data_IF_385519696364
#
_entry.id   IF_385519696364
#
_cell.length_a   1.000
_cell.length_b   1.000
_cell.length_c   1.000
_cell.angle_alpha   90.00
_cell.angle_beta   90.00
_cell.angle_gamma   90.00
#
_symmetry.space_group_name_H-M   'P 1'
#
loop_
_entity.id
_entity.type
_entity.pdbx_description
1 polymer ?
#
# COMPACT_ATOMS: atom_id res chain seq x y z
N UNK A 1 -1.92 17.86 16.87
CA UNK A 1 -1.86 17.84 15.58
C UNK A 1 -2.14 16.40 14.97
N UNK A 2 -3.60 16.56 13.86
CA UNK A 2 -3.90 15.48 13.58
C UNK A 2 -2.86 14.81 12.62
N UNK A 3 -2.72 13.30 12.53
CA UNK A 3 -1.47 12.94 12.00
C UNK A 3 -2.41 12.02 10.90
N UNK A 4 -2.29 12.06 9.56
CA UNK A 4 -3.03 11.38 8.43
C UNK A 4 -2.01 10.55 7.51
N UNK A 5 -2.57 9.67 7.59
CA UNK A 5 -1.61 8.00 6.77
C UNK A 5 -2.69 7.73 6.10
N UNK A 6 -2.35 8.03 4.63
CA UNK A 6 -2.69 7.35 3.21
C UNK A 6 -2.26 5.62 3.47
N UNK A 7 -2.89 4.65 3.79
CA UNK A 7 -2.72 3.20 3.77
C UNK A 7 -3.23 2.50 2.49
N UNK A 8 -2.09 1.88 1.60
CA UNK A 8 -2.68 1.62 0.39
C UNK A 8 -2.12 0.31 0.47
N UNK A 9 -2.76 -1.02 0.98
CA UNK A 9 -2.40 -2.24 0.90
C UNK A 9 -3.19 -3.44 0.68
N UNK A 10 -3.42 -4.52 1.11
CA UNK A 10 -4.40 -5.30 0.56
C UNK A 10 -5.73 -5.19 1.79
N UNK A 11 -6.76 -5.92 2.29
CA UNK A 11 -8.08 -6.10 2.40
C UNK A 11 -8.53 -7.56 2.64
N UNK A 12 -9.45 -8.11 3.89
CA UNK A 12 -9.76 -9.04 3.97
C UNK A 12 -11.01 -9.37 4.70
N UNK A 13 -12.14 -10.13 4.08
CA UNK A 13 -13.23 -9.62 5.02
C UNK A 13 -12.88 -10.78 6.51
N UNK A 14 -11.90 -11.89 6.33
CA UNK A 14 -11.67 -12.54 7.25
C UNK A 14 -10.65 -12.71 7.51
N UNK A 15 -10.50 -12.27 9.18
CA UNK A 15 -8.69 -12.35 9.45
C UNK A 15 -8.09 -11.07 9.44
N UNK A 16 -6.23 -10.96 9.96
CA UNK A 16 -5.64 -9.79 10.18
C UNK A 16 -4.58 -9.85 9.07
N UNK A 17 -4.89 -9.13 7.95
CA UNK A 17 -3.92 -8.68 7.33
C UNK A 17 -3.76 -7.48 6.48
N UNK A 18 -2.93 -6.64 6.12
CA UNK A 18 -2.94 -5.59 5.15
C UNK A 18 -3.49 -4.84 5.93
N UNK A 19 -5.01 -3.52 5.16
CA UNK A 19 -5.08 -2.73 5.68
C UNK A 19 -6.10 -3.02 7.21
N UNK A 20 -6.21 -4.22 7.19
CA UNK A 20 -7.16 -4.82 8.64
C UNK A 20 -6.06 -4.68 9.68
N UNK A 21 -5.09 -5.27 9.68
CA UNK A 21 -4.09 -4.93 10.21
C UNK A 21 -3.58 -3.68 10.79
N UNK A 22 -3.42 -2.51 9.68
CA UNK A 22 -2.76 -1.93 9.64
C UNK A 22 -3.41 -0.59 10.53
N UNK A 23 -4.54 -0.08 9.98
CA UNK A 23 -5.89 0.78 10.18
C UNK A 23 -6.02 0.74 11.58
N UNK A 24 -6.73 -0.68 12.75
CA UNK A 24 -6.82 -0.85 14.06
C UNK A 24 -5.49 -0.15 14.56
N UNK A 25 -4.53 -0.85 14.36
CA UNK A 25 -3.38 0.20 15.81
C UNK A 25 -3.01 1.34 15.36
N UNK A 26 -3.10 2.32 14.32
CA UNK A 26 -2.94 3.07 13.74
C UNK A 26 -3.90 4.40 14.04
N UNK A 27 -4.90 3.83 14.12
CA UNK A 27 -6.53 4.62 14.99
C UNK A 27 -6.35 4.33 16.14
N UNK A 28 -5.94 3.09 17.64
CA UNK A 28 -5.88 3.13 18.54
C UNK A 28 -4.44 4.50 19.03
N UNK A 29 -3.69 4.42 18.19
CA UNK A 29 -2.14 4.93 18.35
C UNK A 29 -2.99 6.56 17.90
N UNK A 30 -4.05 7.00 17.78
CA UNK A 30 -4.33 8.29 17.48
C UNK A 30 -4.07 9.31 16.45
N UNK A 31 -3.99 8.04 14.85
CA UNK A 31 -3.58 8.54 13.72
C UNK A 31 -4.78 8.48 13.11
N UNK A 32 -4.79 9.45 12.14
CA UNK A 32 -6.28 9.32 10.91
C UNK A 32 -6.04 8.39 9.41
N UNK A 33 -6.15 7.63 9.52
CA UNK A 33 -6.21 6.59 8.31
C UNK A 33 -7.13 6.50 7.46
N UNK A 34 -7.02 6.67 6.14
CA UNK A 34 -7.67 6.69 4.64
C UNK A 34 -6.94 5.52 4.12
N UNK A 35 -7.69 4.26 3.77
CA UNK A 35 -7.39 2.85 3.49
C UNK A 35 -7.92 2.94 1.92
N UNK A 36 -6.75 2.83 1.38
CA UNK A 36 -7.02 2.21 -0.41
C UNK A 36 -6.65 0.61 -0.27
N UNK A 37 -7.76 -0.18 -0.54
CA UNK A 37 -7.65 -1.69 -0.28
C UNK A 37 -7.10 -2.07 -2.07
N UNK A 38 -5.93 -2.48 -2.12
CA UNK A 38 -5.38 -3.36 -3.41
C UNK A 38 -5.93 -4.74 -4.09
N UNK A 39 -6.36 -4.84 -3.22
CA UNK A 39 -7.27 -6.50 -3.27
C UNK A 39 -8.66 -6.03 -2.30
N UNK A 40 -9.51 -6.92 -2.19
CA UNK A 40 -10.42 -7.39 -0.97
C UNK A 40 -10.70 -8.83 -1.87
N UNK A 41 -10.13 -9.51 -0.95
CA UNK A 41 -10.18 -10.92 -0.60
C UNK A 41 -11.00 -11.32 0.75
N UNK A 42 -11.89 -12.45 0.69
CA UNK A 42 -12.44 -12.97 1.97
C UNK A 42 -11.15 -13.77 2.89
N UNK A 43 -10.27 -13.67 2.25
CA UNK A 43 -9.21 -14.24 3.69
C UNK A 43 -8.20 -14.36 2.75
N UNK A 44 -6.98 -14.39 3.29
CA UNK A 44 -5.75 -14.43 2.99
C UNK A 44 -5.16 -15.75 2.38
N UNK A 45 -4.26 -15.45 1.47
CA UNK A 45 -3.76 -16.71 0.52
C UNK A 45 -3.25 -17.70 1.35
N UNK A 46 -3.27 -17.80 2.63
CA UNK A 46 -2.51 -18.84 3.18
C UNK A 46 -3.54 -20.09 4.01
N UNK A 47 -4.83 -19.96 3.51
CA UNK A 47 -6.01 -20.63 3.31
C UNK A 47 -6.06 -21.53 2.34
N UNK A 48 -6.49 -22.86 1.92
CA UNK A 48 -6.90 -23.68 0.69
C UNK A 48 -7.63 -23.16 -0.36
N UNK A 49 -8.53 -22.77 0.53
CA UNK A 49 -9.05 -21.14 -0.76
C UNK A 49 -9.23 -19.73 -0.38
N UNK A 50 -9.30 -19.36 -1.36
CA UNK A 50 -10.02 -18.03 -1.39
C UNK A 50 -10.45 -16.97 -2.73
N UNK A 51 -11.37 -16.44 -2.72
CA UNK A 51 -11.92 -15.42 -3.53
C UNK A 51 -11.64 -13.89 -3.86
N UNK A 52 -11.78 -13.04 -4.65
CA UNK A 52 -12.24 -11.67 -4.45
C UNK A 52 -10.92 -11.04 -5.80
N UNK A 53 -11.44 -9.68 -5.73
CA UNK A 53 -10.97 -8.56 -6.55
C UNK A 53 -9.87 -8.41 -6.22
N UNK A 54 -8.72 -7.69 -7.43
CA UNK A 54 -7.76 -7.09 -7.42
C UNK A 54 -8.19 -5.79 -7.99
N UNK A 55 -8.20 -4.49 -7.38
CA UNK A 55 -7.90 -3.27 -7.81
C UNK A 55 -6.80 -3.03 -8.98
N UNK A 56 -7.08 -2.91 -9.86
CA UNK A 56 -6.83 -1.95 -10.80
C UNK A 56 -5.73 -0.35 -10.90
N UNK A 57 -4.72 -0.20 -11.55
CA UNK A 57 -4.18 0.64 -11.56
C UNK A 57 -5.38 2.10 -12.05
N UNK A 58 -6.29 1.50 -13.11
CA UNK A 58 -7.57 2.38 -13.35
C UNK A 58 -8.50 2.68 -12.22
N UNK A 59 -8.69 1.88 -11.40
CA UNK A 59 -9.95 1.74 -10.48
C UNK A 59 -9.18 2.25 -8.99
N UNK A 60 -7.09 2.73 -8.55
CA UNK A 60 -6.58 3.10 -8.34
C UNK A 60 -7.16 4.81 -8.21
N UNK A 61 -6.32 5.29 -10.16
CA UNK A 61 -7.11 6.44 -10.20
C UNK A 61 -7.93 7.34 -9.89
N UNK A 62 -9.07 6.29 -10.38
CA UNK A 62 -10.78 7.04 -9.77
C UNK A 62 -10.19 7.52 -8.09
N UNK A 63 -10.21 6.23 -7.69
CA UNK A 63 -9.99 6.69 -6.06
C UNK A 63 -9.24 7.74 -5.55
N UNK A 64 -8.24 8.05 -5.85
CA UNK A 64 -7.47 8.87 -6.22
C UNK A 64 -7.74 10.39 -6.63
N UNK A 65 -7.91 10.35 -8.11
CA UNK A 65 -8.41 11.96 -8.74
C UNK A 65 -10.23 11.96 -7.46
N UNK A 66 -11.12 11.14 -7.22
CA UNK A 66 -12.09 11.75 -6.30
C UNK A 66 -11.40 12.73 -4.95
N UNK A 67 -9.97 11.92 -4.15
CA UNK A 67 -9.84 12.76 -3.41
C UNK A 67 -9.29 14.06 -3.69
N UNK A 68 -8.67 14.03 -4.66
CA UNK A 68 -7.94 15.35 -5.37
C UNK A 68 -9.07 16.35 -5.91
N UNK A 69 -10.34 15.91 -6.27
CA UNK A 69 -11.07 16.85 -6.63
C UNK A 69 -11.85 17.72 -5.61
N UNK A 70 -11.83 16.49 -4.77
CA UNK A 70 -12.34 17.57 -3.29
C UNK A 70 -11.06 18.11 -2.33
N UNK A 71 -10.00 18.57 -2.83
CA UNK A 71 -8.95 19.00 -2.06
C UNK A 71 -8.44 18.08 -0.58
N UNK A 72 -8.81 17.18 -0.88
CA UNK A 72 -8.96 16.47 0.60
C UNK A 72 -7.58 15.53 0.56
N UNK A 73 -6.77 15.53 -0.63
CA UNK A 73 -5.60 14.93 -0.76
C UNK A 73 -3.79 15.17 0.21
N UNK A 74 -4.34 15.42 1.44
CA UNK A 74 -3.06 15.78 2.51
C UNK A 74 -3.03 14.93 3.10
N UNK A 75 -1.75 14.53 3.35
CA UNK A 75 -1.28 13.58 3.92
C UNK A 75 0.30 13.70 5.13
N UNK A 76 0.79 13.34 5.89
CA UNK A 76 2.03 13.34 6.78
C UNK A 76 2.41 11.96 6.37
N UNK A 77 1.58 10.91 6.25
CA UNK A 77 2.59 9.71 6.09
C UNK A 77 1.80 9.12 4.70
N UNK A 78 2.34 7.96 4.38
CA UNK A 78 2.01 7.09 3.43
C UNK A 78 2.43 5.75 3.92
N UNK A 79 1.78 4.53 3.96
CA UNK A 79 2.29 3.35 4.32
C UNK A 79 2.03 2.55 2.83
N UNK A 80 2.73 1.82 2.17
CA UNK A 80 2.28 0.50 1.03
C UNK A 80 2.68 -0.79 2.02
N UNK A 81 1.93 -1.63 1.13
CA UNK A 81 2.44 -3.13 1.36
C UNK A 81 1.42 -4.04 0.14
N UNK A 82 0.95 -4.92 0.09
CA UNK A 82 0.59 -5.79 -0.73
C UNK A 82 0.24 -5.33 -1.76
N UNK A 83 0.89 -5.81 -2.85
CA UNK A 83 -0.01 -5.85 -4.24
C UNK A 83 0.21 -6.55 -5.15
N UNK A 84 -0.63 -6.98 -6.49
CA UNK A 84 -0.50 -8.01 -7.52
C UNK A 84 -0.45 -7.70 -9.14
N UNK A 85 -0.28 -6.10 -8.53
CA UNK A 85 -0.08 -5.56 -10.19
C UNK A 85 0.70 -4.65 -10.32
N UNK A 86 1.57 -4.57 -11.33
CA UNK A 86 3.05 -3.77 -11.62
C UNK A 86 2.86 -2.43 -11.92
N UNK A 87 0.93 -2.25 -12.96
CA UNK A 87 0.85 -0.52 -12.96
C UNK A 87 0.04 0.32 -11.89
N UNK A 88 -0.26 -0.86 -11.46
CA UNK A 88 -0.77 -0.38 -9.72
C UNK A 88 0.28 0.28 -9.02
N UNK A 89 1.55 -0.81 -8.68
CA UNK A 89 2.72 -0.44 -8.26
C UNK A 89 3.44 0.86 -8.76
N UNK A 90 3.18 0.92 -9.89
CA UNK A 90 3.85 2.33 -10.42
C UNK A 90 3.11 3.47 -10.47
N UNK A 91 1.75 3.13 -10.59
CA UNK A 91 0.87 4.55 -10.20
C UNK A 91 1.04 5.21 -8.52
N UNK A 92 1.36 3.98 -7.61
CA UNK A 92 1.32 4.48 -6.28
C UNK A 92 2.71 5.13 -6.46
N UNK A 93 3.43 4.67 -6.65
CA UNK A 93 5.03 5.91 -6.96
C UNK A 93 4.55 7.02 -7.05
N UNK A 94 3.97 7.08 -8.43
CA UNK A 94 3.64 8.10 -8.90
C UNK A 94 2.75 9.30 -8.09
N UNK A 95 1.69 9.02 -7.18
CA UNK A 95 0.80 9.16 -5.77
C UNK A 95 1.91 9.90 -5.07
N UNK A 96 2.84 9.32 -4.59
CA UNK A 96 3.64 9.13 -3.74
C UNK A 96 4.62 10.58 -4.13
N UNK A 97 4.75 10.86 -5.05
CA UNK A 97 5.99 11.42 -5.46
C UNK A 97 5.36 13.23 -5.49
N UNK A 98 3.83 12.78 -5.86
CA UNK A 98 2.94 13.95 -6.12
C UNK A 98 2.80 14.39 -4.31
N UNK A 99 2.56 13.55 -3.57
CA UNK A 99 2.23 13.69 -2.37
C UNK A 99 3.79 14.96 -1.81
N UNK A 100 4.68 13.92 -1.82
CA UNK A 100 6.08 14.71 -1.38
C UNK A 100 6.26 16.04 -1.85
N UNK A 101 5.84 16.37 -3.04
CA UNK A 101 6.26 17.87 -3.35
C UNK A 101 4.98 18.73 -3.25
N UNK A 102 3.84 18.20 -2.69
CA UNK A 102 2.79 18.80 -1.98
C UNK A 102 3.24 19.32 -0.27
N UNK A 103 3.90 17.97 0.24
CA UNK A 103 4.46 18.13 1.29
C UNK A 103 5.68 17.77 1.23
N UNK A 104 6.78 18.49 1.15
CA UNK A 104 8.18 18.26 1.47
C UNK A 104 8.48 17.12 3.19
N UNK A 105 7.79 16.98 4.02
CA UNK A 105 7.91 16.80 5.16
C UNK A 105 6.93 14.86 5.06
N UNK A 106 6.50 14.91 3.90
CA UNK A 106 5.73 13.82 4.26
C UNK A 106 7.03 12.31 4.05
N UNK A 107 6.48 11.65 5.43
CA UNK A 107 7.06 10.28 5.14
C UNK A 107 6.75 8.63 4.46
N UNK A 108 7.21 8.62 3.90
CA UNK A 108 6.76 7.08 3.30
C UNK A 108 7.29 5.65 3.72
N UNK A 109 6.33 5.34 4.00
CA UNK A 109 7.11 3.79 4.63
C UNK A 109 6.31 3.02 3.52
N UNK A 110 6.87 2.27 2.94
CA UNK A 110 7.36 0.80 2.20
C UNK A 110 7.35 -0.84 2.91
N UNK A 111 6.40 -1.03 2.93
CA UNK A 111 6.86 -2.59 3.26
C UNK A 111 6.53 -3.61 1.73
N UNK A 112 7.75 -3.44 1.68
CA UNK A 112 8.25 -4.64 0.16
C UNK A 112 7.87 -5.91 -0.10
N UNK A 113 6.27 -6.18 0.18
CA UNK A 113 5.72 -7.31 -0.11
C UNK A 113 5.61 -8.23 -1.27
N UNK A 114 6.80 -8.99 -0.87
CA UNK A 114 7.11 -10.03 -2.44
C UNK A 114 7.12 -11.44 -1.94
N UNK A 115 7.55 -12.18 -0.74
CA UNK A 115 7.36 -13.63 -0.93
C UNK A 115 8.52 -14.03 0.94
N UNK A 116 8.31 -14.90 1.24
CA UNK A 116 8.61 -15.40 2.36
C UNK A 116 9.18 -16.85 2.41
N UNK A 117 10.22 -17.54 2.78
CA UNK A 117 10.41 -18.82 2.55
C UNK A 117 11.19 -18.91 1.79
N UNK A 118 11.98 -18.18 0.90
CA UNK A 118 12.58 -18.49 -0.05
C UNK A 118 11.64 -18.45 -1.50
N UNK A 119 10.57 -17.97 -1.23
CA UNK A 119 9.79 -18.01 -2.53
C UNK A 119 8.60 -16.32 -2.79
N UNK A 120 8.50 -16.46 -3.88
CA UNK A 120 7.35 -14.86 -3.78
C UNK A 120 6.16 -15.95 -3.84
N UNK A 121 5.23 -15.11 -3.60
CA UNK A 121 3.67 -15.28 -3.34
C UNK A 121 3.08 -14.25 -4.24
N UNK A 122 4.03 -13.05 -4.87
CA UNK A 122 3.51 -12.36 -5.82
C UNK A 122 4.05 -12.42 -7.18
N UNK A 123 3.63 -11.63 -8.42
CA UNK A 123 4.12 -11.80 -9.55
C UNK A 123 5.75 -10.94 -9.16
N UNK A 124 6.39 -12.47 -10.07
CA UNK A 124 7.93 -11.48 -10.57
C UNK A 124 8.42 -10.67 -10.80
N UNK A 125 7.54 -9.67 -11.75
CA UNK A 125 7.59 -8.03 -12.39
C UNK A 125 7.38 -7.34 -11.41
N UNK A 126 7.17 -7.75 -10.31
CA UNK A 126 7.23 -6.78 -9.57
C UNK A 126 8.29 -6.08 -8.91
N UNK A 127 9.32 -6.93 -8.65
CA UNK A 127 10.55 -6.84 -7.64
C UNK A 127 11.13 -5.99 -8.88
N UNK A 128 11.58 -5.86 -9.86
CA UNK A 128 12.19 -4.64 -10.88
C UNK A 128 11.57 -3.14 -10.33
N UNK A 129 10.02 -3.28 -10.41
CA UNK A 129 9.35 -1.76 -9.57
C UNK A 129 9.83 -1.44 -8.32
N UNK A 130 9.46 -2.39 -7.85
CA UNK A 130 10.14 -2.17 -5.81
C UNK A 130 11.39 -1.69 -6.45
N UNK A 131 12.58 -2.12 -6.57
CA UNK A 131 14.13 -2.45 -6.80
C UNK A 131 14.33 -0.97 -7.50
N UNK A 132 13.52 -0.34 -8.15
CA UNK A 132 13.99 0.97 -9.51
C UNK A 132 13.08 2.20 -9.10
N UNK A 133 11.82 2.02 -8.34
CA UNK A 133 11.15 2.89 -8.90
C UNK A 133 10.43 3.36 -7.00
N UNK A 134 9.93 2.11 -6.29
CA UNK A 134 9.81 1.90 -4.95
C UNK A 134 10.73 2.53 -3.93
N UNK A 135 11.74 1.66 -3.54
CA UNK A 135 12.93 1.67 -2.80
C UNK A 135 13.64 3.40 -2.49
N UNK A 136 13.59 3.45 -3.99
CA UNK A 136 13.96 4.86 -4.46
C UNK A 136 13.51 6.28 -3.62
N UNK A 137 12.24 6.11 -3.52
CA UNK A 137 11.29 7.32 -2.80
C UNK A 137 11.14 7.04 -1.51
N UNK A 138 10.89 5.62 -1.15
CA UNK A 138 10.80 5.41 0.30
C UNK A 138 11.39 5.92 1.34
N UNK A 139 11.63 6.62 2.48
CA UNK A 139 12.29 7.19 4.01
C UNK A 139 12.08 5.75 4.63
N UNK A 140 11.39 5.19 4.80
CA UNK A 140 11.64 4.13 5.58
C UNK A 140 11.29 2.36 4.75
N UNK A 141 11.95 1.61 4.93
CA UNK A 141 11.31 0.18 4.42
C UNK A 141 11.15 -0.74 5.24
N UNK A 142 10.21 -2.28 5.27
CA UNK A 142 10.04 -2.28 6.44
C UNK A 142 10.41 -4.21 5.93
N UNK A 143 12.02 -4.87 5.15
CA UNK A 143 11.64 -6.02 4.35
C UNK A 143 11.70 -7.16 5.50
N UNK A 144 11.11 -8.42 4.95
CA UNK A 144 11.79 -9.28 5.89
C UNK A 144 12.97 -10.03 5.04
N UNK A 145 13.75 -10.97 5.83
CA UNK A 145 14.77 -11.75 5.13
C UNK A 145 15.11 -12.01 4.01
N UNK A 146 14.10 -12.16 3.30
CA UNK A 146 14.00 -12.99 1.90
C UNK A 146 13.31 -11.62 1.04
N UNK A 147 13.14 -10.78 1.41
CA UNK A 147 12.48 -9.62 0.15
C UNK A 147 14.20 -8.40 0.56
N UNK A 148 15.15 -8.39 1.51
CA UNK A 148 16.29 -7.64 1.76
C UNK A 148 17.45 -7.82 0.96
#
# INVERSE_FOLDING_TARGET
MECRVLSIQSHVVRGYVGNKSASFPLQVLGFEVDSINSVQFSNHTGYSHWKGQVLTADELHVLYEGIKLNNVHHYDYVLTGYTRDTSFLEMVVDIVQELKRANPNLVYVCDPVLGDHGSMYVPQNLYPVYKNKVVPVADIITPNQFEA
#
